data_IF_255327514062
#
_entry.id   IF_255327514062
#
_cell.length_a   1.000
_cell.length_b   1.000
_cell.length_c   1.000
_cell.angle_alpha   90.00
_cell.angle_beta   90.00
_cell.angle_gamma   90.00
#
_symmetry.space_group_name_H-M   'P 1'
#
loop_
_entity.id
_entity.type
_entity.pdbx_description
1 polymer ?
#
# COMPACT_ATOMS: atom_id res chain seq x y z
N UNK A 1 -36.23 -6.40 -20.10
CA UNK A 1 -36.39 -7.31 -19.59
C UNK A 1 -35.53 -8.12 -19.74
N UNK A 2 -34.24 -8.21 -19.00
CA UNK A 2 -33.35 -9.81 -19.19
C UNK A 2 -33.51 -10.56 -17.95
N UNK A 3 -33.46 -11.54 -18.40
CA UNK A 3 -34.35 -13.08 -17.31
C UNK A 3 -32.32 -13.73 -17.08
N UNK A 4 -31.74 -13.38 -16.09
CA UNK A 4 -30.40 -13.60 -15.89
C UNK A 4 -30.65 -15.28 -15.22
N UNK A 5 -30.20 -15.98 -15.84
CA UNK A 5 -30.44 -17.45 -15.51
C UNK A 5 -29.61 -17.99 -14.91
N UNK A 6 -29.75 -17.90 -13.50
CA UNK A 6 -28.29 -18.10 -12.42
C UNK A 6 -28.65 -19.40 -12.18
N UNK A 7 -27.18 -20.55 -12.89
CA UNK A 7 -26.95 -21.59 -12.50
C UNK A 7 -26.95 -21.71 -10.95
N UNK A 8 -27.37 -22.32 -10.69
CA UNK A 8 -26.60 -23.11 -8.95
C UNK A 8 -26.32 -24.30 -8.96
N UNK A 9 -24.44 -24.26 -8.53
CA UNK A 9 -24.54 -26.27 -8.64
C UNK A 9 -25.05 -26.26 -6.19
N UNK A 10 -25.70 -27.15 -6.45
CA UNK A 10 -25.54 -27.46 -5.41
C UNK A 10 -24.69 -28.28 -4.57
N UNK A 11 -23.70 -28.04 -3.87
CA UNK A 11 -22.98 -28.48 -3.39
C UNK A 11 -23.54 -29.33 -2.03
N UNK A 12 -24.09 -30.52 -1.86
CA UNK A 12 -24.20 -31.32 -0.60
C UNK A 12 -22.96 -32.01 -0.51
N UNK A 13 -22.44 -31.08 1.57
CA UNK A 13 -21.45 -32.16 1.73
C UNK A 13 -22.76 -33.68 2.35
N UNK A 14 -22.54 -34.44 2.00
CA UNK A 14 -22.40 -35.94 2.47
C UNK A 14 -21.36 -36.75 2.63
N UNK A 15 -21.17 -37.61 3.58
CA UNK A 15 -19.95 -38.19 3.65
C UNK A 15 -19.73 -38.74 2.40
N UNK A 16 -18.68 -38.69 1.56
CA UNK A 16 -18.09 -39.10 0.67
C UNK A 16 -18.58 -39.49 -0.84
N UNK A 17 -17.66 -38.31 -1.73
CA UNK A 17 -18.45 -38.40 -3.30
C UNK A 17 -19.22 -37.74 -3.98
N UNK A 18 -19.28 -36.48 -4.58
CA UNK A 18 -20.32 -36.05 -5.33
C UNK A 18 -20.63 -36.58 -7.06
N UNK A 19 -22.25 -37.98 -6.61
CA UNK A 19 -23.14 -38.12 -7.81
C UNK A 19 -23.79 -37.00 -8.26
N UNK A 20 -24.38 -36.20 -9.36
CA UNK A 20 -25.23 -35.85 -10.16
C UNK A 20 -26.14 -36.04 -9.97
N UNK A 21 -27.51 -36.20 -9.31
CA UNK A 21 -28.99 -36.61 -9.91
C UNK A 21 -29.44 -35.42 -10.68
N UNK A 22 -29.94 -35.73 -11.65
CA UNK A 22 -30.83 -34.38 -11.93
C UNK A 22 -32.34 -34.97 -11.50
N UNK A 23 -32.61 -34.58 -10.72
CA UNK A 23 -34.45 -34.55 -10.29
C UNK A 23 -35.16 -33.82 -10.79
N UNK A 24 -36.13 -33.89 -10.97
CA UNK A 24 -37.28 -33.22 -11.50
C UNK A 24 -38.05 -32.57 -10.24
N UNK A 25 -38.61 -31.28 -9.74
CA UNK A 25 -38.96 -30.89 -9.04
C UNK A 25 -41.03 -31.26 -9.05
N UNK A 26 -41.35 -31.77 -8.52
CA UNK A 26 -43.11 -32.31 -8.73
C UNK A 26 -43.19 -31.12 -7.58
N UNK A 27 -44.79 -30.67 -7.81
CA UNK A 27 -45.17 -29.88 -6.95
C UNK A 27 -45.76 -30.14 -5.58
N UNK A 28 -45.56 -29.86 -4.34
CA UNK A 28 -46.85 -29.69 -3.64
C UNK A 28 -45.88 -29.98 -1.94
N UNK A 29 -46.36 -29.10 -1.10
CA UNK A 29 -46.49 -29.27 0.64
C UNK A 29 -45.43 -28.05 0.75
N UNK A 30 -45.87 -26.77 1.67
CA UNK A 30 -45.20 -26.48 2.82
C UNK A 30 -44.04 -27.46 3.91
N UNK A 31 -43.24 -27.32 3.78
CA UNK A 31 -41.91 -28.25 4.60
C UNK A 31 -41.27 -26.55 5.06
N UNK A 32 -41.48 -26.30 6.37
CA UNK A 32 -40.48 -25.25 6.80
C UNK A 32 -39.74 -25.36 7.46
N UNK A 33 -38.64 -25.59 6.64
CA UNK A 33 -36.98 -25.50 7.06
C UNK A 33 -36.79 -24.37 7.86
N UNK A 34 -36.63 -24.37 9.38
CA UNK A 34 -36.11 -23.43 9.77
C UNK A 34 -34.41 -23.71 9.74
N UNK A 35 -33.75 -23.33 8.75
CA UNK A 35 -32.16 -23.23 9.19
C UNK A 35 -32.51 -22.12 8.80
N UNK A 36 -31.69 -21.22 9.83
CA UNK A 36 -31.15 -19.93 9.98
C UNK A 36 -29.33 -20.24 9.50
N UNK A 37 -29.46 -20.19 7.79
CA UNK A 37 -28.66 -20.02 7.75
C UNK A 37 -28.22 -18.26 7.20
N UNK A 38 -27.86 -17.69 8.08
CA UNK A 38 -27.32 -16.49 8.66
C UNK A 38 -26.52 -16.02 7.12
N UNK A 39 -27.27 -15.25 6.28
CA UNK A 39 -26.25 -15.05 4.69
C UNK A 39 -25.08 -14.14 5.02
N UNK A 40 -23.83 -14.72 5.68
CA UNK A 40 -22.95 -13.27 6.22
C UNK A 40 -22.73 -12.62 4.65
N UNK A 41 -22.94 -11.57 4.79
CA UNK A 41 -22.37 -9.99 3.80
C UNK A 41 -21.29 -10.38 3.90
N UNK A 42 -19.87 -11.33 3.41
CA UNK A 42 -18.82 -10.83 3.11
C UNK A 42 -18.93 -10.05 2.17
N UNK A 43 -18.71 -8.54 2.56
CA UNK A 43 -18.42 -7.81 1.69
C UNK A 43 -16.87 -8.00 1.02
N UNK A 44 -16.52 -8.12 0.27
CA UNK A 44 -15.39 -8.58 -0.30
C UNK A 44 -14.78 -7.21 -0.93
N UNK A 45 -14.01 -6.89 0.40
CA UNK A 45 -13.12 -5.78 -0.11
C UNK A 45 -12.17 -5.78 -1.60
N UNK A 46 -12.94 -5.06 -2.86
CA UNK A 46 -12.01 -5.77 -3.92
C UNK A 46 -10.25 -5.35 -3.44
N UNK A 47 -9.27 -5.76 -4.18
CA UNK A 47 -7.68 -5.36 -4.08
C UNK A 47 -7.27 -3.59 -4.57
N UNK A 48 -6.77 -2.96 -4.21
CA UNK A 48 -6.78 -1.58 -4.42
C UNK A 48 -6.34 -1.95 -5.86
N UNK A 49 -6.53 -1.21 -6.82
CA UNK A 49 -6.22 -1.10 -8.38
C UNK A 49 -4.90 -0.99 -8.41
N UNK A 50 -3.41 -1.44 -8.87
CA UNK A 50 -2.62 -1.38 -8.97
C UNK A 50 -2.19 -0.65 -9.60
N UNK A 51 -1.00 0.48 -9.43
CA UNK A 51 -0.65 1.72 -9.91
C UNK A 51 -0.38 1.58 -11.49
N UNK A 52 -1.07 2.97 -11.98
CA UNK A 52 -1.03 2.86 -13.52
C UNK A 52 0.42 3.27 -13.71
N UNK A 53 1.05 2.51 -14.66
CA UNK A 53 2.50 2.11 -14.99
C UNK A 53 3.07 3.69 -15.60
N UNK A 54 1.49 4.06 -17.10
CA UNK A 54 1.70 5.82 -17.20
C UNK A 54 1.81 6.15 -16.07
N UNK A 55 1.11 6.38 -15.64
CA UNK A 55 1.52 7.35 -13.92
C UNK A 55 2.46 7.47 -13.71
N UNK A 56 3.20 6.35 -13.25
CA UNK A 56 4.58 6.13 -12.65
C UNK A 56 5.43 6.39 -13.56
N UNK A 57 5.52 6.09 -14.94
CA UNK A 57 6.41 6.92 -15.41
C UNK A 57 6.50 8.60 -15.51
N UNK A 58 5.29 8.74 -15.38
CA UNK A 58 4.88 10.22 -15.79
C UNK A 58 5.88 11.53 -14.64
N UNK A 59 5.34 10.39 -13.39
CA UNK A 59 5.68 10.51 -11.99
C UNK A 59 7.20 10.68 -11.90
N UNK A 60 8.05 9.61 -12.49
CA UNK A 60 9.30 9.21 -12.26
C UNK A 60 9.96 10.67 -13.04
N UNK A 61 9.41 11.21 -14.21
CA UNK A 61 10.04 11.73 -15.01
C UNK A 61 10.08 13.60 -14.10
N UNK A 62 8.72 13.91 -14.17
CA UNK A 62 8.39 14.62 -12.89
C UNK A 62 9.62 15.11 -12.01
N UNK A 63 9.84 13.91 -11.42
CA UNK A 63 11.10 13.61 -10.04
C UNK A 63 12.05 14.00 -10.59
N UNK A 64 12.87 13.44 -11.81
CA UNK A 64 14.01 13.91 -12.41
C UNK A 64 14.42 15.02 -12.90
N UNK A 65 13.25 15.86 -13.45
CA UNK A 65 13.20 17.24 -13.86
C UNK A 65 13.56 17.73 -12.60
N UNK A 66 12.17 17.91 -11.61
CA UNK A 66 12.36 19.00 -10.08
C UNK A 66 14.05 18.43 -9.47
N UNK A 67 14.35 17.18 -9.97
CA UNK A 67 16.23 17.09 -8.84
C UNK A 67 17.13 18.31 -9.56
N UNK A 68 16.74 18.51 -10.99
CA UNK A 68 17.69 19.40 -11.65
C UNK A 68 17.67 21.51 -11.38
N UNK A 69 16.36 21.17 -10.74
CA UNK A 69 16.01 22.67 -10.42
C UNK A 69 16.16 23.15 -8.90
N UNK A 70 16.65 24.49 -9.46
CA UNK A 70 17.14 25.56 -8.07
C UNK A 70 16.57 25.25 -6.81
N UNK A 71 15.29 25.10 -6.65
CA UNK A 71 14.52 24.38 -5.33
C UNK A 71 14.85 23.17 -5.20
N UNK A 72 15.03 22.49 -5.66
CA UNK A 72 15.82 20.89 -5.23
C UNK A 72 17.69 21.46 -4.59
N UNK A 73 18.43 21.91 -5.38
CA UNK A 73 19.26 22.32 -4.85
C UNK A 73 19.43 23.05 -3.51
N UNK A 74 18.55 24.38 -2.90
CA UNK A 74 18.71 25.02 -2.21
C UNK A 74 17.91 24.09 -1.10
N UNK A 75 16.98 23.35 -1.20
CA UNK A 75 16.40 22.16 -0.35
C UNK A 75 17.42 21.08 -0.03
N UNK A 76 18.83 20.82 -0.59
CA UNK A 76 19.28 20.45 0.05
C UNK A 76 20.82 21.08 0.58
N UNK A 77 20.97 22.18 0.17
CA UNK A 77 21.68 23.20 0.77
C UNK A 77 22.30 23.08 2.29
N UNK A 78 21.16 22.76 3.39
CA UNK A 78 20.99 22.86 4.15
C UNK A 78 21.51 21.09 5.20
N UNK A 79 22.16 20.49 4.11
CA UNK A 79 23.25 19.31 4.08
C UNK A 79 22.21 18.35 4.89
N UNK A 80 21.69 18.37 5.66
CA UNK A 80 20.89 17.64 6.78
C UNK A 80 19.65 16.89 6.05
N UNK A 81 19.87 15.44 6.76
CA UNK A 81 18.67 14.32 6.37
C UNK A 81 17.24 14.71 6.97
N UNK A 82 16.02 14.85 6.70
CA UNK A 82 15.06 15.17 6.80
C UNK A 82 14.81 13.74 7.96
N UNK A 83 15.08 12.67 8.28
CA UNK A 83 14.54 11.28 8.83
C UNK A 83 15.73 11.39 9.80
N UNK A 84 16.76 11.11 9.68
CA UNK A 84 17.39 11.24 10.98
C UNK A 84 18.05 12.17 11.54
N UNK A 85 18.04 13.88 11.03
CA UNK A 85 18.38 14.94 11.44
C UNK A 85 20.05 15.10 11.08
N UNK A 86 20.77 14.36 10.56
CA UNK A 86 21.90 14.09 10.93
C UNK A 86 22.49 14.94 9.47
N UNK A 87 23.62 15.79 9.60
CA UNK A 87 24.27 16.68 8.47
C UNK A 87 25.59 15.25 8.21
N UNK A 88 24.51 15.40 6.63
CA UNK A 88 25.98 14.44 5.72
C UNK A 88 26.41 15.49 4.10
N UNK A 89 26.25 16.38 4.77
CA UNK A 89 26.60 17.25 2.87
C UNK A 89 25.47 16.84 2.15
N UNK A 90 25.22 18.16 1.16
CA UNK A 90 24.33 18.47 0.21
C UNK A 90 24.77 16.85 -1.13
N UNK A 91 25.86 16.27 -1.21
CA UNK A 91 26.09 15.89 -2.17
C UNK A 91 25.73 14.55 -1.85
N UNK A 92 25.56 14.18 -0.49
CA UNK A 92 25.32 12.89 -0.38
C UNK A 92 23.81 12.59 0.35
N UNK A 93 22.75 13.69 -0.25
CA UNK A 93 21.36 13.30 0.09
C UNK A 93 20.79 13.24 -1.10
N UNK A 94 19.97 12.51 -1.30
CA UNK A 94 19.00 11.81 -2.22
C UNK A 94 17.63 12.57 -2.05
N UNK A 95 16.85 12.15 -3.30
CA UNK A 95 15.99 12.54 -3.71
C UNK A 95 15.06 11.80 -3.05
N UNK A 96 13.81 11.46 -2.35
CA UNK A 96 13.11 10.66 -1.35
C UNK A 96 11.32 11.03 -1.69
N UNK A 97 10.68 10.32 -1.76
CA UNK A 97 9.39 10.40 -1.70
C UNK A 97 8.36 9.73 -0.60
N UNK A 98 8.43 10.98 0.55
CA UNK A 98 7.38 10.85 1.94
C UNK A 98 6.44 9.57 1.69
N UNK A 99 5.11 9.98 0.96
CA UNK A 99 4.42 8.72 -0.23
C UNK A 99 4.97 8.17 -0.92
N UNK A 100 5.47 6.35 -1.25
CA UNK A 100 5.59 6.53 -2.27
C UNK A 100 4.82 6.06 -3.34
N UNK A 101 5.23 6.40 -5.09
CA UNK A 101 4.42 6.81 -6.17
C UNK A 101 3.68 5.08 -6.36
N UNK A 102 4.07 3.96 -5.95
CA UNK A 102 3.27 2.65 -5.81
C UNK A 102 1.96 3.02 -5.30
N UNK A 103 1.79 3.34 -4.04
CA UNK A 103 0.61 4.04 -3.15
C UNK A 103 0.06 5.26 -3.40
N UNK A 104 0.10 5.80 -4.55
CA UNK A 104 -0.56 6.70 -5.10
C UNK A 104 -0.01 8.22 -4.85
N UNK A 105 1.24 8.32 -4.59
CA UNK A 105 1.59 9.65 -3.80
C UNK A 105 2.29 10.10 -5.38
N UNK A 106 2.97 11.77 -5.50
CA UNK A 106 2.93 12.48 -6.61
C UNK A 106 3.89 13.14 -6.34
N UNK A 107 5.01 13.18 -7.49
CA UNK A 107 5.90 14.20 -7.19
C UNK A 107 6.21 15.60 -7.01
N UNK A 108 5.54 16.17 -6.27
CA UNK A 108 5.30 17.32 -6.22
C UNK A 108 6.21 17.95 -4.91
N UNK A 109 6.77 18.81 -4.56
CA UNK A 109 7.61 19.86 -3.85
C UNK A 109 7.59 19.18 -2.23
N UNK A 110 5.70 19.39 -1.93
CA UNK A 110 5.16 18.65 -0.81
C UNK A 110 5.86 17.37 0.10
N UNK A 111 5.90 16.07 -1.33
CA UNK A 111 5.90 14.84 -1.07
C UNK A 111 7.87 15.10 -1.34
N UNK A 112 8.36 15.57 -1.81
CA UNK A 112 9.93 15.27 -2.10
C UNK A 112 10.48 15.81 -1.03
N UNK A 113 11.24 15.14 -0.05
CA UNK A 113 12.18 15.06 0.39
C UNK A 113 13.66 15.30 0.86
N UNK A 114 14.60 15.60 1.34
CA UNK A 114 16.16 15.27 1.01
C UNK A 114 16.15 13.82 2.54
N UNK A 115 16.98 13.04 1.74
CA UNK A 115 17.31 11.95 2.62
C UNK A 115 18.35 10.98 2.12
N UNK A 116 19.67 11.33 3.42
CA UNK A 116 20.79 10.10 3.55
C UNK A 116 20.79 8.53 2.82
N UNK A 117 22.11 8.60 2.28
CA UNK A 117 21.98 6.87 1.78
C UNK A 117 21.47 6.05 2.87
N UNK A 118 21.67 6.18 4.02
CA UNK A 118 21.04 5.17 4.67
C UNK A 118 19.70 4.80 4.93
N UNK A 119 19.27 6.13 5.75
CA UNK A 119 17.74 6.01 5.74
C UNK A 119 17.02 5.96 4.41
N UNK A 120 17.28 6.00 3.76
CA UNK A 120 16.87 5.57 2.63
C UNK A 120 16.83 4.42 1.75
N UNK A 121 17.89 3.78 1.86
CA UNK A 121 17.82 2.63 2.17
C UNK A 121 17.39 1.63 3.42
N UNK A 122 17.20 1.80 4.24
CA UNK A 122 16.26 0.91 5.06
C UNK A 122 14.93 1.16 5.05
N UNK A 123 14.48 2.79 4.80
CA UNK A 123 12.82 2.96 3.84
C UNK A 123 12.39 1.99 3.26
N UNK A 124 13.57 1.58 2.02
CA UNK A 124 13.18 0.47 1.11
C UNK A 124 12.94 -1.17 1.55
N UNK A 125 13.78 -1.76 2.48
CA UNK A 125 13.85 -3.05 3.30
C UNK A 125 13.11 -3.01 4.38
N UNK A 126 12.95 -2.32 5.54
CA UNK A 126 11.92 -2.20 6.33
C UNK A 126 10.26 -1.83 5.88
N UNK A 127 9.69 -3.36 6.62
CA UNK A 127 7.95 -2.87 6.80
C UNK A 127 7.56 -1.09 7.45
N UNK A 128 6.34 -0.73 7.11
CA UNK A 128 6.18 0.46 7.37
C UNK A 128 6.03 0.55 9.34
N UNK A 129 5.71 -0.56 9.60
CA UNK A 129 5.92 -0.86 11.21
C UNK A 129 7.18 -0.66 11.98
N UNK A 130 8.13 -1.53 11.08
CA UNK A 130 9.61 -1.41 11.51
C UNK A 130 10.33 -0.31 11.02
N UNK A 131 9.73 0.78 9.82
CA UNK A 131 10.49 2.11 10.06
C UNK A 131 9.87 3.02 10.73
N UNK A 132 8.62 3.23 11.09
CA UNK A 132 7.72 3.83 12.47
C UNK A 132 8.96 3.47 13.86
N UNK A 133 9.08 1.91 13.84
CA UNK A 133 9.97 2.16 15.05
C UNK A 133 11.74 2.28 14.77
N UNK A 134 11.93 2.22 13.64
CA UNK A 134 13.50 3.07 13.61
C UNK A 134 13.34 4.24 13.37
N UNK A 135 12.50 5.41 13.19
CA UNK A 135 12.41 6.69 13.38
C UNK A 135 12.08 6.82 14.97
N UNK A 136 11.67 5.93 15.82
CA UNK A 136 11.21 6.50 16.98
C UNK A 136 12.28 6.27 18.17
N UNK A 137 13.17 5.08 17.74
CA UNK A 137 14.84 4.80 18.03
C UNK A 137 15.71 6.13 17.84
N UNK A 138 15.37 7.24 16.96
CA UNK A 138 16.22 8.07 16.40
C UNK A 138 16.10 9.37 17.13
N UNK A 139 14.51 9.46 17.38
CA UNK A 139 14.02 10.57 18.45
C UNK A 139 14.74 10.27 19.56
N UNK A 140 15.00 9.23 20.17
CA UNK A 140 15.29 9.15 21.69
C UNK A 140 17.15 9.04 21.45
N UNK A 141 17.78 9.29 20.41
CA UNK A 141 18.96 9.82 20.30
C UNK A 141 19.54 11.44 20.76
N UNK A 142 19.38 11.42 21.81
CA UNK A 142 20.09 12.87 22.22
C UNK A 142 20.59 13.51 21.44
N UNK A 143 20.44 15.28 20.60
CA UNK A 143 21.36 15.54 19.91
C UNK A 143 22.33 16.35 20.84
N UNK A 144 22.84 16.41 22.46
CA UNK A 144 23.23 16.66 23.07
C UNK A 144 24.75 16.33 23.59
N UNK A 145 25.43 15.89 22.10
CA UNK A 145 27.35 15.58 22.60
C UNK A 145 27.54 16.77 22.20
N UNK A 146 27.41 17.77 22.66
CA UNK A 146 28.93 19.24 23.39
C UNK A 146 29.75 18.29 23.99
N UNK A 147 31.02 18.93 22.94
CA UNK A 147 31.98 18.66 23.27
C UNK A 147 32.33 19.84 24.88
N UNK A 148 33.07 18.90 25.75
CA UNK A 148 33.71 19.98 26.85
C UNK A 148 34.70 18.52 27.54
#
# INVERSE_FOLDING_TARGET
>A
MLVTCLRFTIIGHFDGFPKRRRGRLCRGNTFRLSCGVVAQERSFHLPPRPPDEERLRREKQRARELRRTRWWRRKCAAGRCHYCGRFVGAAALTMDHVVPLARGGTSERHNLVPACKDCNNRKKYLLPVEWERYLASLSHADPGGETA
#
